data_IF_800971334149
#
_entry.id   IF_800971334149
#
_cell.length_a   1.000
_cell.length_b   1.000
_cell.length_c   1.000
_cell.angle_alpha   90.00
_cell.angle_beta   90.00
_cell.angle_gamma   90.00
#
_symmetry.space_group_name_H-M   'P 1'
#
loop_
_entity.id
_entity.type
_entity.pdbx_description
1 polymer ?
#
# COMPACT_ATOMS: atom_id res chain seq x y z
N UNK A 1 5.80 26.75 7.80
CA UNK A 1 5.23 24.86 7.00
C UNK A 1 5.77 25.59 5.49
N UNK A 2 6.58 24.34 5.05
CA UNK A 2 7.14 24.41 3.66
C UNK A 2 5.56 23.50 3.24
N UNK A 3 5.24 23.48 1.79
CA UNK A 3 4.18 23.20 0.78
C UNK A 3 4.70 22.19 0.29
N UNK A 4 3.94 21.08 0.18
CA UNK A 4 4.61 19.63 0.24
C UNK A 4 3.41 19.36 -1.27
N UNK A 5 4.21 18.36 -1.71
CA UNK A 5 3.87 18.16 -3.75
C UNK A 5 4.28 16.52 -3.54
N UNK A 6 2.95 16.25 -4.57
CA UNK A 6 3.63 14.44 -5.12
C UNK A 6 3.80 14.99 -6.41
N UNK A 7 5.14 14.50 -7.27
CA UNK A 7 5.73 14.76 -8.33
C UNK A 7 5.52 13.46 -8.96
N UNK A 8 5.18 12.20 -8.66
CA UNK A 8 5.63 11.13 -9.26
C UNK A 8 4.33 10.00 -8.09
N UNK A 9 4.03 8.98 -9.06
CA UNK A 9 2.97 7.79 -8.24
C UNK A 9 3.44 6.92 -9.34
N UNK A 10 3.76 5.77 -8.88
CA UNK A 10 3.51 4.24 -9.13
C UNK A 10 2.98 2.98 -8.19
N UNK A 11 1.97 1.87 -8.85
CA UNK A 11 1.19 1.34 -8.59
C UNK A 11 1.69 -0.64 -9.01
N UNK A 12 1.59 -1.47 -8.74
CA UNK A 12 1.54 -2.81 -9.50
C UNK A 12 0.14 -2.90 -9.71
N UNK A 13 0.09 -3.94 -10.73
CA UNK A 13 -1.22 -4.09 -10.13
C UNK A 13 -2.06 -4.78 -9.35
N UNK A 14 -3.18 -5.15 -8.93
CA UNK A 14 -3.90 -5.50 -7.67
C UNK A 14 -3.66 -7.15 -8.02
N UNK A 15 -3.03 -8.11 -7.30
CA UNK A 15 -3.58 -9.67 -7.49
C UNK A 15 -4.89 -10.05 -6.51
N UNK A 16 -5.47 -10.52 -7.33
CA UNK A 16 -6.51 -11.41 -6.45
C UNK A 16 -5.63 -12.63 -4.98
N UNK A 17 -6.55 -13.04 -4.15
CA UNK A 17 -5.81 -14.26 -2.98
C UNK A 17 -5.54 -14.90 -4.05
N UNK A 18 -4.53 -15.75 -3.52
CA UNK A 18 -3.84 -17.01 -4.48
C UNK A 18 -3.37 -16.90 -5.82
N UNK A 19 -3.86 -15.46 -6.66
CA UNK A 19 -3.66 -15.45 -8.30
C UNK A 19 -2.53 -15.38 -8.30
N UNK A 20 -1.89 -14.23 -9.47
CA UNK A 20 -1.05 -14.32 -10.06
C UNK A 20 0.59 -13.93 -8.62
N UNK A 21 0.52 -12.58 -7.89
CA UNK A 21 1.08 -12.39 -7.32
C UNK A 21 1.31 -13.32 -5.64
N UNK A 22 0.81 -14.38 -5.74
CA UNK A 22 0.81 -14.99 -4.70
C UNK A 22 2.08 -15.16 -4.34
N UNK A 23 2.90 -15.80 -4.89
CA UNK A 23 4.25 -16.28 -4.45
C UNK A 23 5.53 -15.17 -4.49
N UNK A 24 4.93 -13.62 -4.63
CA UNK A 24 5.74 -12.48 -4.91
C UNK A 24 6.23 -11.91 -3.64
N UNK A 25 7.01 -11.82 -3.04
CA UNK A 25 7.54 -11.52 -1.64
C UNK A 25 6.76 -9.86 -1.53
N UNK A 26 6.54 -9.23 -0.32
CA UNK A 26 6.07 -8.11 -0.41
C UNK A 26 7.08 -6.48 -0.95
N UNK A 27 8.15 -7.29 0.10
CA UNK A 27 9.44 -6.33 -0.21
C UNK A 27 9.93 -6.13 -1.89
N UNK A 28 9.58 -7.31 -2.25
CA UNK A 28 10.16 -7.24 -3.49
C UNK A 28 9.39 -6.26 -4.73
N UNK A 29 7.81 -6.29 -4.47
CA UNK A 29 6.32 -5.60 -4.71
C UNK A 29 6.85 -3.42 -4.32
N UNK A 30 7.11 -3.92 -3.25
CA UNK A 30 7.14 -2.71 -2.62
C UNK A 30 8.61 -1.69 -2.92
N UNK A 31 9.96 -2.83 -3.62
CA UNK A 31 10.64 -2.45 -4.49
C UNK A 31 10.70 -1.80 -5.46
N UNK A 32 9.58 -2.37 -6.44
CA UNK A 32 9.50 -1.98 -7.83
C UNK A 32 8.69 -0.64 -7.96
N UNK A 33 7.56 -0.54 -7.01
CA UNK A 33 6.84 0.65 -7.28
C UNK A 33 8.07 2.25 -6.28
N UNK A 34 8.56 1.59 -5.39
CA UNK A 34 9.73 2.47 -5.09
C UNK A 34 10.37 3.08 -6.07
N UNK A 35 11.33 2.02 -7.30
CA UNK A 35 12.09 2.46 -8.18
C UNK A 35 11.31 3.20 -9.10
N UNK A 36 10.11 2.30 -9.39
CA UNK A 36 9.09 3.03 -10.40
C UNK A 36 9.06 4.48 -10.58
N UNK A 37 8.70 5.48 -9.40
CA UNK A 37 8.08 6.22 -8.59
C UNK A 37 9.47 7.18 -9.01
N UNK A 38 10.63 6.79 -9.19
CA UNK A 38 11.82 7.45 -9.38
C UNK A 38 12.14 7.88 -10.60
N UNK A 39 11.86 6.47 -11.74
CA UNK A 39 12.40 6.56 -12.56
C UNK A 39 11.06 7.44 -13.40
N UNK A 40 10.03 7.76 -13.10
CA UNK A 40 8.94 8.31 -13.77
C UNK A 40 8.70 9.86 -13.72
N UNK A 41 9.51 10.06 -12.42
CA UNK A 41 9.98 11.23 -12.24
C UNK A 41 11.09 11.91 -12.93
N UNK A 42 11.96 11.17 -13.75
CA UNK A 42 13.52 11.30 -14.58
C UNK A 42 14.27 11.22 -13.33
N UNK A 43 14.35 10.43 -12.44
CA UNK A 43 15.55 10.68 -11.19
C UNK A 43 15.88 9.40 -10.95
N UNK A 44 17.60 9.44 -10.51
CA UNK A 44 17.98 8.42 -10.08
C UNK A 44 17.88 8.72 -8.63
N UNK A 45 18.32 7.63 -7.57
CA UNK A 45 18.23 8.22 -6.38
C UNK A 45 20.41 8.05 -6.06
N UNK A 46 21.03 9.01 -5.15
CA UNK A 46 22.26 9.26 -5.08
C UNK A 46 22.17 9.63 -3.15
N UNK A 47 23.54 9.26 -3.15
CA UNK A 47 24.48 9.85 -1.43
C UNK A 47 24.25 11.25 -2.18
N UNK A 48 23.89 11.74 -0.54
CA UNK A 48 24.01 13.48 -0.65
C UNK A 48 25.34 13.40 -0.74
N UNK A 49 26.36 14.64 -0.51
CA UNK A 49 27.48 14.64 -0.59
C UNK A 49 28.35 15.38 1.03
N UNK A 50 27.35 15.82 1.73
CA UNK A 50 26.75 15.69 3.00
C UNK A 50 27.06 14.53 4.10
N UNK A 51 26.69 13.58 3.39
CA UNK A 51 26.72 11.69 3.88
C UNK A 51 28.10 10.98 3.21
N UNK A 52 28.50 12.14 2.84
CA UNK A 52 29.87 10.94 2.42
C UNK A 52 30.96 11.56 3.09
N UNK A 53 31.70 10.68 3.95
CA UNK A 53 32.43 10.82 4.93
C UNK A 53 32.19 10.81 6.21
N UNK A 54 31.19 10.48 6.81
CA UNK A 54 30.24 10.19 7.81
C UNK A 54 30.18 8.50 8.27
N UNK A 55 30.76 7.80 6.50
CA UNK A 55 30.88 6.18 6.56
C UNK A 55 32.05 5.58 8.03
N UNK A 56 31.32 4.74 8.37
CA UNK A 56 32.68 4.16 9.38
C UNK A 56 33.78 3.63 8.58
N UNK A 57 34.90 4.03 9.46
CA UNK A 57 36.28 3.67 8.96
C UNK A 57 36.70 2.59 8.25
N UNK A 58 35.51 1.64 8.34
CA UNK A 58 35.88 -0.18 7.77
C UNK A 58 35.25 0.19 6.43
N UNK A 59 34.49 0.94 6.34
CA UNK A 59 34.11 0.94 5.00
C UNK A 59 33.71 2.38 3.97
N UNK A 60 34.77 2.92 4.45
CA UNK A 60 35.17 4.60 3.86
C UNK A 60 35.94 3.95 2.55
N UNK A 61 35.83 4.53 1.44
CA UNK A 61 36.11 3.86 0.26
C UNK A 61 35.42 2.69 -0.67
N UNK A 62 34.46 1.66 0.27
CA UNK A 62 34.48 0.70 -0.14
C UNK A 62 33.14 1.34 -1.17
N UNK A 63 32.61 2.26 -1.26
CA UNK A 63 31.21 2.69 -2.34
C UNK A 63 29.92 1.57 -2.08
N UNK A 64 29.20 1.34 -3.01
CA UNK A 64 28.07 0.41 -3.21
C UNK A 64 28.55 -0.80 -2.79
N UNK A 65 27.96 -1.34 -1.53
CA UNK A 65 27.67 -2.59 -1.40
C UNK A 65 27.25 -3.64 -2.44
N UNK A 66 27.65 -4.99 -2.60
CA UNK A 66 27.57 -5.80 -3.97
C UNK A 66 25.69 -5.70 -3.92
N UNK A 67 25.11 -6.28 -2.66
CA UNK A 67 23.69 -5.70 -3.14
C UNK A 67 23.11 -4.58 -3.29
N UNK A 68 23.86 -3.84 -3.24
CA UNK A 68 23.69 -2.22 -4.02
C UNK A 68 23.33 -2.27 -5.10
N UNK A 69 24.81 -2.39 -5.59
CA UNK A 69 25.11 -2.96 -7.34
C UNK A 69 24.16 -3.47 -7.74
N UNK A 70 23.66 -4.73 -7.23
CA UNK A 70 22.94 -5.88 -8.14
C UNK A 70 21.59 -5.04 -8.68
N UNK A 71 21.12 -3.82 -7.22
CA UNK A 71 19.54 -3.24 -7.00
C UNK A 71 19.77 -2.24 -7.82
N UNK A 72 20.75 -1.50 -8.26
CA UNK A 72 20.73 -0.27 -8.59
C UNK A 72 20.86 -0.46 -10.64
N UNK A 73 19.68 -0.23 -11.25
CA UNK A 73 19.99 -0.51 -12.65
C UNK A 73 19.28 0.81 -13.45
N UNK A 74 19.16 1.90 -12.50
CA UNK A 74 18.54 3.53 -13.10
C UNK A 74 19.60 3.80 -14.13
N UNK A 75 18.97 4.40 -15.26
CA UNK A 75 19.42 4.98 -16.05
C UNK A 75 20.77 6.04 -15.70
N UNK A 76 22.15 6.16 -15.95
CA UNK A 76 23.05 7.44 -15.82
C UNK A 76 22.28 8.73 -16.04
N UNK A 77 21.73 9.14 -17.44
CA UNK A 77 21.03 10.15 -18.05
C UNK A 77 19.93 10.55 -17.30
N UNK A 78 19.48 10.19 -16.23
CA UNK A 78 18.43 10.36 -15.02
C UNK A 78 19.42 11.45 -14.05
N UNK A 79 18.25 12.26 -13.76
CA UNK A 79 19.06 13.13 -12.89
C UNK A 79 18.90 12.84 -11.45
N UNK A 80 20.21 12.77 -11.05
CA UNK A 80 20.77 12.44 -9.41
C UNK A 80 19.57 13.11 -8.44
N UNK A 81 19.22 12.82 -7.45
CA UNK A 81 18.43 13.26 -6.36
C UNK A 81 18.59 12.01 -4.49
N UNK A 82 19.19 13.08 -3.91
CA UNK A 82 18.82 12.22 -2.38
C UNK A 82 17.55 12.28 -2.25
N UNK A 83 17.35 10.98 -1.33
CA UNK A 83 16.00 10.59 -1.06
C UNK A 83 16.54 10.19 0.61
N UNK A 84 16.29 10.92 1.35
CA UNK A 84 15.99 11.10 2.76
C UNK A 84 15.37 10.33 3.62
N UNK A 85 14.31 9.75 3.17
CA UNK A 85 13.13 8.83 3.70
C UNK A 85 12.65 8.41 2.78
N UNK A 86 12.29 6.83 3.33
CA UNK A 86 11.37 5.73 2.98
C UNK A 86 9.83 5.77 4.17
N UNK A 87 8.96 5.63 4.16
CA UNK A 87 7.92 5.39 4.35
C UNK A 87 7.00 4.31 3.94
N UNK A 88 7.03 3.26 4.52
CA UNK A 88 6.19 1.99 4.03
C UNK A 88 5.13 1.33 4.75
N UNK A 89 3.66 1.42 4.39
CA UNK A 89 2.33 1.15 5.22
C UNK A 89 2.49 -0.21 4.75
N UNK A 90 2.63 -1.67 6.05
CA UNK A 90 2.46 -2.84 5.98
C UNK A 90 1.96 -3.31 6.69
N UNK A 91 0.51 -3.93 6.68
CA UNK A 91 -0.22 -4.66 8.33
C UNK A 91 -0.09 -5.68 8.65
N UNK A 92 0.67 -6.73 7.63
CA UNK A 92 0.83 -8.33 7.91
C UNK A 92 2.72 -8.54 7.57
N UNK A 93 3.24 -8.42 8.23
CA UNK A 93 4.81 -8.69 8.09
C UNK A 93 5.21 -9.56 8.90
N UNK A 94 4.35 -10.29 9.36
CA UNK A 94 4.82 -12.03 10.23
C UNK A 94 5.71 -12.23 9.02
N UNK A 95 6.57 -13.11 9.20
CA UNK A 95 7.88 -14.00 8.41
C UNK A 95 8.35 -13.18 7.32
N UNK A 96 8.45 -12.01 7.25
CA UNK A 96 8.73 -11.11 6.05
C UNK A 96 9.87 -10.75 6.44
N UNK A 97 10.89 -10.88 7.26
CA UNK A 97 12.13 -10.26 7.90
C UNK A 97 12.12 -9.09 8.55
N UNK A 98 13.28 -8.44 8.83
CA UNK A 98 13.08 -7.10 9.59
C UNK A 98 12.43 -6.12 8.71
N UNK A 99 11.89 -5.09 9.18
CA UNK A 99 11.75 -3.52 8.82
C UNK A 99 11.05 -4.10 7.10
N UNK A 100 10.32 -4.66 6.37
CA UNK A 100 9.81 -4.69 4.97
C UNK A 100 10.02 -3.17 4.19
N UNK A 101 10.03 -2.42 5.13
CA UNK A 101 10.21 -0.76 4.23
C UNK A 101 11.66 -0.69 3.66
N UNK A 102 12.40 -0.78 4.98
CA UNK A 102 13.62 -0.78 4.31
C UNK A 102 14.42 -1.74 3.51
N UNK A 103 13.98 -3.34 3.72
CA UNK A 103 14.02 -3.97 2.91
C UNK A 103 14.03 -3.12 0.77
N UNK A 104 12.62 -2.99 1.20
CA UNK A 104 12.18 -2.89 -0.74
C UNK A 104 12.73 -1.37 -0.83
N UNK A 105 13.38 -0.47 0.11
CA UNK A 105 14.54 0.32 -0.17
C UNK A 105 15.64 -0.12 -1.09
N UNK A 106 16.37 -0.65 -0.13
CA UNK A 106 17.72 -1.49 -0.31
C UNK A 106 17.22 -2.04 -2.38
N UNK A 107 16.41 -2.98 -1.99
CA UNK A 107 15.79 -3.65 -3.04
C UNK A 107 15.31 -2.45 -4.87
N UNK A 108 15.11 -1.47 -4.53
CA UNK A 108 14.86 -0.57 -5.12
C UNK A 108 16.14 0.34 -5.71
N UNK A 109 17.01 0.13 -4.92
CA UNK A 109 18.82 0.69 -5.54
C UNK A 109 18.24 1.97 -4.64
N UNK A 110 17.98 1.83 -3.66
CA UNK A 110 18.13 3.83 -3.16
C UNK A 110 19.66 3.54 -2.04
N UNK A 111 20.12 4.42 -1.83
CA UNK A 111 21.62 4.27 -0.97
C UNK A 111 20.80 3.82 0.54
N UNK A 112 22.08 2.76 1.35
CA UNK A 112 22.37 2.31 2.46
C UNK A 112 21.90 3.53 3.36
N UNK A 113 22.44 4.61 2.96
CA UNK A 113 22.42 5.95 4.17
C UNK A 113 20.68 6.72 4.28
N UNK A 114 19.87 6.38 3.31
CA UNK A 114 18.74 6.94 3.63
C UNK A 114 18.18 6.08 4.61
N UNK A 115 17.17 6.33 5.37
CA UNK A 115 16.69 6.09 6.42
C UNK A 115 14.90 5.40 6.03
N UNK A 116 14.51 4.22 6.60
CA UNK A 116 12.92 4.14 6.41
C UNK A 116 12.63 2.92 7.60
N UNK A 117 10.94 3.61 7.44
CA UNK A 117 10.59 2.82 8.72
C UNK A 117 9.10 2.06 7.91
N UNK A 118 8.56 0.68 8.56
CA UNK A 118 7.68 0.20 8.20
C UNK A 118 6.82 0.71 9.44
N UNK A 119 5.35 1.11 8.94
CA UNK A 119 4.01 1.83 9.58
C UNK A 119 2.81 0.77 9.47
N UNK A 120 2.16 0.51 10.49
CA UNK A 120 0.99 -0.58 10.73
C UNK A 120 -0.04 0.87 11.36
N UNK A 121 -1.13 1.03 10.30
CA UNK A 121 -2.17 1.86 10.81
C UNK A 121 -3.47 0.95 10.37
N UNK A 122 -3.69 -0.22 10.12
CA UNK A 122 -4.16 -0.94 9.43
C UNK A 122 -4.60 -0.73 8.23
N UNK A 123 -5.97 -0.87 7.48
CA UNK A 123 -6.26 -0.48 6.08
C UNK A 123 -5.70 1.11 5.55
N UNK A 124 -5.60 1.83 6.27
CA UNK A 124 -5.02 3.44 6.64
C UNK A 124 -3.77 3.27 6.31
N UNK A 125 -2.26 1.93 6.62
CA UNK A 125 -1.28 2.34 6.90
C UNK A 125 -0.66 3.30 5.73
N UNK A 126 -0.94 2.74 4.39
CA UNK A 126 -0.29 3.56 3.08
C UNK A 126 -0.20 4.98 3.11
N UNK A 127 -1.77 5.20 3.03
CA UNK A 127 -2.27 6.79 3.65
C UNK A 127 -1.19 7.62 4.74
N UNK A 128 -1.28 6.64 6.05
CA UNK A 128 -0.47 7.12 7.22
C UNK A 128 1.13 7.54 6.91
N UNK A 129 1.33 6.72 6.18
CA UNK A 129 2.78 6.95 5.57
C UNK A 129 3.09 7.99 4.65
N UNK A 130 2.20 9.02 3.80
CA UNK A 130 2.39 9.50 3.01
C UNK A 130 1.71 10.85 4.10
N UNK A 131 1.07 10.87 4.86
CA UNK A 131 0.97 11.82 5.91
C UNK A 131 2.10 11.77 6.93
N UNK A 132 2.88 10.89 7.42
CA UNK A 132 4.24 11.05 8.09
C UNK A 132 5.25 11.79 7.22
N UNK A 133 5.66 11.27 6.01
CA UNK A 133 6.32 12.03 4.70
C UNK A 133 5.90 13.59 4.63
N UNK A 134 4.63 13.67 4.14
CA UNK A 134 4.53 15.50 4.38
C UNK A 134 4.65 16.21 6.20
N UNK A 135 4.42 15.09 7.00
CA UNK A 135 5.11 15.63 8.16
C UNK A 135 6.85 16.27 8.08
N UNK A 136 7.42 15.33 7.76
CA UNK A 136 8.48 15.50 8.00
C UNK A 136 8.98 16.16 6.91
N UNK A 137 8.87 16.58 5.91
CA UNK A 137 9.20 17.74 4.66
C UNK A 137 8.94 18.98 5.27
N UNK A 138 7.35 19.27 5.30
CA UNK A 138 6.45 20.46 6.30
C UNK A 138 7.69 20.67 7.37
N UNK A 139 8.29 19.83 8.16
CA UNK A 139 8.64 20.45 8.88
C UNK A 139 10.30 20.81 9.10
N UNK A 140 10.66 20.36 7.41
CA UNK A 140 12.39 20.69 7.25
C UNK A 140 13.16 19.26 7.67
N UNK A 141 12.78 18.31 8.10
CA UNK A 141 13.38 16.91 8.38
C UNK A 141 13.63 16.27 7.38
N UNK A 142 12.93 16.39 6.34
CA UNK A 142 13.28 15.73 4.80
C UNK A 142 13.37 17.00 3.29
N UNK A 143 13.58 16.86 2.42
CA UNK A 143 13.64 17.87 1.31
C UNK A 143 12.63 16.73 0.55
N UNK A 144 13.00 15.48 0.21
CA UNK A 144 12.53 14.39 -0.29
C UNK A 144 12.56 13.07 0.05
N UNK A 145 11.13 12.91 -0.08
CA UNK A 145 10.76 11.15 0.91
C UNK A 145 10.03 10.01 -0.43
N UNK A 146 10.09 8.80 -0.07
CA UNK A 146 8.98 8.33 -0.74
C UNK A 146 7.97 7.65 0.30
N UNK A 147 6.43 7.89 0.34
CA UNK A 147 5.76 6.94 0.94
C UNK A 147 5.15 6.00 -0.17
N UNK A 148 4.69 4.79 0.83
CA UNK A 148 3.63 3.98 0.53
C UNK A 148 3.23 3.27 0.96
N UNK A 149 2.62 1.88 0.60
CA UNK A 149 2.13 0.87 0.88
C UNK A 149 2.44 -0.43 0.28
N UNK A 150 2.38 -1.60 0.90
CA UNK A 150 2.85 -2.65 0.37
C UNK A 150 2.01 -4.20 1.13
N UNK A 151 1.51 -4.42 0.53
CA UNK A 151 0.69 -5.75 1.11
C UNK A 151 0.76 -7.59 0.08
N UNK A 152 1.33 -8.31 0.48
CA UNK A 152 0.80 -9.64 -0.10
C UNK A 152 0.11 -10.57 1.29
N UNK A 153 -0.93 -10.41 1.07
CA UNK A 153 -2.21 -11.15 1.81
C UNK A 153 -1.68 -12.77 1.63
N UNK A 154 -2.05 -13.05 0.27
CA UNK A 154 -1.52 -14.73 -0.44
C UNK A 154 -0.39 -15.11 0.78
N UNK A 155 0.48 -14.20 0.79
CA UNK A 155 1.75 -14.92 1.69
C UNK A 155 1.82 -14.53 3.52
N UNK A 156 0.80 -14.58 3.76
CA UNK A 156 0.15 -14.25 5.14
C UNK A 156 0.95 -15.66 5.89
N UNK A 157 1.37 -15.79 6.88
CA UNK A 157 1.51 -17.23 7.57
C UNK A 157 0.48 -17.89 8.26
N UNK A 158 0.68 -19.00 9.01
CA UNK A 158 -0.31 -19.42 10.12
C UNK A 158 1.51 -19.07 11.16
N UNK A 159 0.54 -19.14 12.52
CA UNK A 159 1.46 -18.99 13.78
C UNK A 159 0.85 -20.04 14.96
N UNK A 160 1.78 -20.49 15.72
CA UNK A 160 1.57 -21.39 16.68
C UNK A 160 2.29 -20.75 17.72
N UNK A 161 1.32 -20.03 18.50
CA UNK A 161 1.96 -19.24 19.37
C UNK A 161 2.45 -19.97 21.15
N UNK A 162 2.17 -21.02 21.25
CA UNK A 162 2.59 -22.09 22.06
C UNK A 162 3.83 -22.89 22.14
N UNK A 163 4.06 -22.95 20.82
CA UNK A 163 5.05 -23.54 20.20
C UNK A 163 6.89 -23.04 20.77
N UNK A 164 6.79 -21.44 21.09
CA UNK A 164 8.37 -21.28 21.73
C UNK A 164 8.81 -22.11 22.82
N UNK A 165 7.96 -22.63 23.34
CA UNK A 165 8.25 -23.06 24.75
C UNK A 165 7.33 -24.58 24.87
N UNK A 166 7.28 -25.45 23.97
CA UNK A 166 6.92 -26.38 23.80
C UNK A 166 5.26 -26.22 23.70
N UNK A 167 4.58 -27.29 23.32
CA UNK A 167 3.26 -28.41 23.04
C UNK A 167 3.03 -29.49 24.57
N UNK A 168 3.43 -28.78 25.75
CA UNK A 168 3.31 -30.42 26.71
C UNK A 168 2.52 -31.37 26.56
N UNK A 169 1.23 -30.98 26.25
CA UNK A 169 0.27 -31.78 26.59
C UNK A 169 -1.53 -31.34 26.07
N UNK A 170 -2.03 -32.41 24.73
CA UNK A 170 -3.06 -31.75 23.96
C UNK A 170 -2.68 -31.40 22.73
N UNK A 171 -3.92 -30.80 22.49
CA UNK A 171 -4.05 -29.92 21.18
C UNK A 171 -3.56 -28.68 20.87
N UNK A 172 -2.75 -28.75 19.78
CA UNK A 172 -2.16 -27.36 19.45
C UNK A 172 -2.57 -26.13 18.45
N UNK A 173 -3.19 -25.22 18.73
CA UNK A 173 -4.20 -24.53 17.56
C UNK A 173 -3.11 -23.83 16.20
N UNK A 174 -3.21 -23.99 15.61
CA UNK A 174 -2.45 -22.91 14.64
C UNK A 174 -3.50 -21.81 13.88
N UNK A 175 -3.01 -20.84 14.47
CA UNK A 175 -3.84 -19.29 14.10
C UNK A 175 -3.10 -18.76 12.62
N UNK A 176 -4.24 -18.42 12.09
CA UNK A 176 -4.08 -17.52 10.68
C UNK A 176 -3.87 -16.44 10.43
N UNK A 177 -3.01 -16.18 10.98
CA UNK A 177 -2.73 -14.26 10.71
C UNK A 177 -3.10 -13.35 9.79
N UNK A 178 -3.68 -14.07 8.89
CA UNK A 178 -4.50 -13.04 8.29
C UNK A 178 -5.61 -12.85 8.49
N UNK A 179 -6.23 -13.76 9.29
CA UNK A 179 -7.62 -13.31 10.22
C UNK A 179 -7.12 -12.27 11.13
N UNK A 180 -5.98 -13.24 12.07
CA UNK A 180 -6.02 -12.50 13.41
C UNK A 180 -5.48 -11.19 13.29
N UNK A 181 -4.85 -11.14 12.62
CA UNK A 181 -4.01 -9.56 12.30
C UNK A 181 -4.82 -8.93 11.65
N UNK A 182 -5.41 -9.24 10.25
CA UNK A 182 -5.74 -7.98 9.22
C UNK A 182 -7.18 -8.23 9.18
N UNK A 183 -8.00 -9.11 9.57
CA UNK A 183 -9.43 -9.04 9.26
C UNK A 183 -10.15 -9.45 10.79
N UNK A 184 -9.74 -9.87 11.49
CA UNK A 184 -10.53 -9.87 12.99
C UNK A 184 -10.37 -8.18 13.49
N UNK A 185 -11.80 -8.05 14.34
CA UNK A 185 -11.94 -7.21 14.97
C UNK A 185 -11.68 -7.66 16.53
N UNK A 186 -10.42 -7.00 16.86
CA UNK A 186 -9.69 -7.60 18.21
C UNK A 186 -10.65 -7.03 19.64
N UNK A 187 -11.39 -6.23 19.47
CA UNK A 187 -11.84 -5.75 20.67
C UNK A 187 -13.04 -6.85 21.05
N UNK A 188 -13.88 -7.27 20.29
CA UNK A 188 -15.11 -7.44 20.03
C UNK A 188 -14.69 -9.47 19.21
N UNK A 189 -13.45 -9.79 18.67
CA UNK A 189 -13.78 -11.07 18.80
C UNK A 189 -14.00 -11.57 17.24
N UNK A 190 -14.83 -10.83 16.09
CA UNK A 190 -15.47 -10.76 15.44
C UNK A 190 -14.49 -10.49 14.04
N UNK A 191 -15.04 -10.94 12.74
CA UNK A 191 -14.43 -10.85 11.31
C UNK A 191 -14.93 -9.54 11.06
N UNK A 192 -13.95 -8.66 10.10
CA UNK A 192 -14.78 -7.04 9.22
C UNK A 192 -16.12 -7.27 8.83
N UNK A 193 -16.38 -8.27 8.49
CA UNK A 193 -17.89 -8.73 7.41
C UNK A 193 -18.65 -7.84 8.47
N UNK A 194 -18.75 -8.77 9.74
CA UNK A 194 -19.47 -8.11 10.75
C UNK A 194 -19.70 -6.73 11.05
N UNK A 195 -18.33 -6.18 11.13
CA UNK A 195 -18.75 -4.65 10.60
C UNK A 195 -19.30 -3.80 9.50
N UNK A 196 -19.23 -4.41 8.85
CA UNK A 196 -19.96 -4.50 7.55
C UNK A 196 -21.64 -4.22 7.73
N UNK A 197 -21.96 -5.71 8.09
CA UNK A 197 -23.31 -5.73 8.63
C UNK A 197 -23.87 -4.78 9.67
N UNK A 198 -23.38 -4.56 10.77
CA UNK A 198 -23.42 -3.23 11.62
C UNK A 198 -23.60 -2.35 11.26
N UNK A 199 -23.28 -1.89 10.25
CA UNK A 199 -23.10 -0.46 9.47
C UNK A 199 -24.81 -0.60 8.37
N UNK A 200 -24.74 -1.76 7.92
CA UNK A 200 -25.97 -1.92 6.75
C UNK A 200 -27.29 -1.66 7.76
N UNK A 201 -27.20 -2.75 9.13
CA UNK A 201 -28.44 -2.53 9.86
C UNK A 201 -28.60 -1.14 10.45
N UNK A 202 -27.38 -0.38 10.99
CA UNK A 202 -27.88 0.96 11.79
C UNK A 202 -27.96 2.23 10.89
N UNK A 203 -27.45 1.79 9.19
CA UNK A 203 -28.17 3.31 8.39
C UNK A 203 -29.13 2.75 7.47
N UNK A 204 -29.40 1.52 7.81
CA UNK A 204 -30.73 0.79 6.94
C UNK A 204 -30.42 0.64 5.63
N UNK A 205 -29.18 0.21 5.25
CA UNK A 205 -28.49 -0.09 3.59
C UNK A 205 -28.87 -1.71 3.40
N UNK A 206 -30.23 -1.53 2.39
CA UNK A 206 -30.25 -2.49 1.80
C UNK A 206 -29.64 -3.57 1.43
N UNK A 207 -29.61 -4.53 0.87
CA UNK A 207 -28.76 -5.62 -0.14
C UNK A 207 -28.96 -5.47 -1.39
N UNK A 208 -29.80 -4.78 -1.92
CA UNK A 208 -29.66 -4.24 -3.33
C UNK A 208 -29.30 -2.98 -3.45
N UNK A 209 -28.79 -2.27 -2.53
CA UNK A 209 -28.19 -0.99 -2.91
C UNK A 209 -26.33 -1.13 -2.82
N UNK A 210 -26.14 -2.80 -1.90
CA UNK A 210 -24.60 -2.88 -1.58
C UNK A 210 -24.53 -3.70 -2.83
N UNK A 211 -25.34 -4.54 -3.62
CA UNK A 211 -25.26 -5.34 -4.87
C UNK A 211 -24.91 -4.08 -5.99
N UNK A 212 -25.77 -3.33 -6.23
CA UNK A 212 -25.59 -2.34 -7.05
C UNK A 212 -24.48 -1.68 -7.10
N UNK A 213 -24.05 -1.07 -6.03
CA UNK A 213 -22.42 -0.22 -5.73
C UNK A 213 -21.51 -1.49 -6.18
N UNK A 214 -21.52 -2.70 -5.50
CA UNK A 214 -20.59 -3.70 -6.38
C UNK A 214 -20.53 -4.24 -7.96
N UNK A 215 -21.40 -4.04 -8.47
CA UNK A 215 -22.04 -4.19 -9.85
C UNK A 215 -21.38 -3.10 -10.32
N UNK A 216 -22.01 -2.00 -10.28
CA UNK A 216 -21.04 -0.49 -10.54
C UNK A 216 -19.78 -0.12 -10.55
N UNK A 217 -19.15 -0.78 -9.32
CA UNK A 217 -18.11 -0.52 -9.12
C UNK A 217 -16.73 -1.44 -9.76
N UNK A 218 -17.02 -3.16 -10.04
CA UNK A 218 -16.61 -4.05 -11.69
C UNK A 218 -16.92 -3.65 -12.67
N UNK A 219 -18.25 -2.49 -12.80
CA UNK A 219 -18.18 -2.15 -14.52
C UNK A 219 -17.38 -1.28 -14.61
N UNK A 220 -17.10 0.01 -13.30
CA UNK A 220 -16.40 1.26 -13.85
C UNK A 220 -14.56 0.60 -14.34
N UNK A 221 -14.37 -0.44 -13.19
CA UNK A 221 -13.21 -1.00 -13.19
C UNK A 221 -12.62 -1.59 -14.34
N UNK A 222 -13.02 -2.56 -15.18
CA UNK A 222 -13.26 -3.30 -16.48
C UNK A 222 -13.42 -2.11 -17.38
N UNK A 223 -14.33 -1.14 -17.23
CA UNK A 223 -14.31 -0.15 -18.35
C UNK A 223 -12.96 0.76 -18.08
N UNK A 224 -12.31 1.13 -17.05
CA UNK A 224 -11.00 1.81 -17.09
C UNK A 224 -10.13 0.94 -17.02
N UNK A 225 -9.92 -0.17 -17.33
CA UNK A 225 -8.71 -1.15 -17.97
C UNK A 225 -9.08 -1.18 -19.27
N UNK A 226 -9.83 -1.28 -20.07
CA UNK A 226 -10.38 -1.81 -21.62
C UNK A 226 -9.92 -0.35 -22.18
N UNK A 227 -10.04 1.14 -21.86
CA UNK A 227 -9.58 2.00 -21.70
C UNK A 227 -8.26 2.71 -21.62
N UNK A 228 -7.35 1.65 -20.97
CA UNK A 228 -6.39 2.28 -20.63
C UNK A 228 -5.88 2.91 -19.70
N UNK A 229 -6.92 3.20 -18.90
CA UNK A 229 -6.58 4.80 -17.99
C UNK A 229 -6.00 4.28 -16.75
N UNK A 230 -5.28 3.17 -16.80
CA UNK A 230 -4.59 2.64 -15.67
C UNK A 230 -3.10 2.62 -15.88
N UNK A 231 -2.84 2.86 -17.49
CA UNK A 231 -1.56 2.73 -17.96
C UNK A 231 -0.52 3.44 -17.21
N UNK A 232 -0.94 4.55 -16.94
CA UNK A 232 0.12 5.49 -16.46
C UNK A 232 0.70 5.42 -14.99
N UNK A 233 -0.14 5.04 -13.80
CA UNK A 233 0.31 4.63 -12.88
C UNK A 233 0.37 2.95 -12.63
N UNK A 234 0.19 2.16 -13.71
CA UNK A 234 1.01 0.24 -13.61
C UNK A 234 2.06 0.55 -13.66
N UNK A 235 2.43 -0.49 -12.86
CA UNK A 235 4.16 -0.73 -13.41
C UNK A 235 3.78 -2.40 -13.28
N UNK A 236 4.57 -3.13 -15.04
CA UNK A 236 4.32 -4.33 -14.43
C UNK A 236 5.07 -5.23 -13.23
N UNK A 237 4.94 -6.55 -13.20
CA UNK A 237 5.27 -7.24 -12.20
C UNK A 237 5.63 -8.64 -13.05
N UNK A 238 7.05 -8.72 -13.24
CA UNK A 238 7.87 -9.64 -13.78
C UNK A 238 7.77 -11.00 -13.07
N UNK A 239 7.10 -12.10 -13.65
CA UNK A 239 6.49 -13.47 -12.47
C UNK A 239 7.75 -14.43 -12.65
N UNK A 240 8.55 -14.54 -12.06
CA UNK A 240 9.43 -15.59 -12.70
C UNK A 240 8.64 -17.27 -12.81
N UNK A 241 9.55 -17.76 -14.39
CA UNK A 241 8.94 -19.22 -14.42
C UNK A 241 9.67 -19.99 -14.42
N UNK A 242 9.94 -21.49 -14.01
CA UNK A 242 10.58 -22.75 -14.36
C UNK A 242 11.26 -22.68 -15.19
N UNK A 243 10.62 -22.61 -16.63
CA UNK A 243 10.90 -22.77 -18.05
C UNK A 243 10.34 -21.56 -18.62
N UNK A 244 11.31 -20.93 -19.86
CA UNK A 244 10.10 -19.95 -20.59
C UNK A 244 10.83 -18.45 -20.10
N UNK A 245 10.47 -17.40 -20.92
CA UNK A 245 10.24 -15.99 -20.29
C UNK A 245 9.47 -16.02 -19.09
N UNK A 246 9.84 -14.67 -17.85
CA UNK A 246 8.36 -14.16 -16.66
C UNK A 246 7.27 -14.05 -17.65
N UNK A 247 6.38 -14.47 -16.66
CA UNK A 247 4.68 -13.74 -16.86
C UNK A 247 4.81 -12.59 -16.42
N UNK A 248 4.24 -11.47 -17.86
CA UNK A 248 4.24 -9.99 -17.55
C UNK A 248 2.74 -9.78 -16.84
N UNK A 249 2.49 -9.64 -15.77
CA UNK A 249 1.76 -9.37 -14.77
C UNK A 249 1.70 -7.96 -14.65
N UNK A 250 0.71 -7.42 -15.84
CA UNK A 250 0.32 -5.61 -15.87
C UNK A 250 -1.13 -5.23 -15.28
N UNK A 251 -2.55 -6.50 -15.53
CA UNK A 251 -3.29 -5.83 -15.03
C UNK A 251 -3.98 -6.23 -14.25
N UNK A 252 -5.22 -5.48 -13.32
CA UNK A 252 -5.86 -6.03 -11.86
C UNK A 252 -6.59 -7.09 -12.15
N UNK A 253 -6.61 -8.06 -11.46
CA UNK A 253 -7.01 -9.15 -11.51
C UNK A 253 -8.59 -9.43 -10.58
N UNK A 254 -8.66 -8.57 -10.24
CA UNK A 254 -10.28 -8.37 -8.88
C UNK A 254 -11.58 -7.79 -9.87
N UNK A 255 -11.27 -6.87 -11.05
CA UNK A 255 -12.48 -6.65 -11.56
C UNK A 255 -13.06 -7.82 -12.44
N UNK A 256 -14.76 -8.43 -12.18
CA UNK A 256 -15.01 -9.29 -12.79
C UNK A 256 -16.06 -9.05 -13.61
N UNK A 257 -16.30 -9.84 -14.72
CA UNK A 257 -18.02 -9.32 -15.21
C UNK A 257 -19.26 -10.05 -14.53
N UNK A 258 -19.82 -9.16 -14.14
CA UNK A 258 -20.77 -9.61 -13.21
C UNK A 258 -22.53 -8.55 -12.95
N UNK A 259 -23.18 -9.01 -12.53
CA UNK A 259 -24.59 -8.59 -13.02
C UNK A 259 -25.11 -8.43 -11.51
N UNK A 260 -26.65 -7.76 -11.29
CA UNK A 260 -27.75 -7.89 -10.29
C UNK A 260 -27.87 -9.13 -10.07
N UNK A 261 -28.50 -10.05 -10.78
CA UNK A 261 -29.33 -11.08 -11.20
C UNK A 261 -27.69 -12.62 -10.63
N UNK A 262 -26.76 -12.37 -10.82
CA UNK A 262 -25.38 -13.24 -10.34
C UNK A 262 -25.37 -12.45 -8.87
N UNK A 263 -25.47 -11.72 -8.45
CA UNK A 263 -25.03 -11.07 -6.70
C UNK A 263 -26.05 -11.27 -6.10
N UNK A 264 -27.36 -11.04 -6.15
CA UNK A 264 -28.96 -11.89 -6.00
C UNK A 264 -28.67 -13.07 -5.19
N UNK A 265 -28.37 -14.04 -6.10
CA UNK A 265 -27.93 -15.32 -6.13
C UNK A 265 -26.85 -15.66 -4.82
N UNK A 266 -26.02 -14.88 -4.28
CA UNK A 266 -25.06 -14.93 -3.28
C UNK A 266 -25.35 -15.30 -1.59
N UNK A 267 -25.10 -16.08 -1.17
CA UNK A 267 -25.45 -16.13 0.36
C UNK A 267 -24.97 -15.58 1.08
N UNK A 268 -25.45 -15.01 2.14
CA UNK A 268 -24.67 -13.91 3.45
C UNK A 268 -23.29 -14.67 3.77
N UNK A 269 -22.02 -14.11 3.97
CA UNK A 269 -21.01 -14.89 4.17
C UNK A 269 -20.41 -14.56 5.56
N UNK A 270 -21.05 -13.80 6.50
CA UNK A 270 -20.94 -13.66 8.07
C UNK A 270 -21.96 -13.58 8.87
N UNK A 271 -23.10 -13.36 8.41
CA UNK A 271 -23.82 -13.38 9.36
C UNK A 271 -25.53 -14.16 9.02
N UNK A 272 -26.42 -15.12 9.51
CA UNK A 272 -27.35 -15.44 9.28
C UNK A 272 -28.11 -14.48 9.04
N UNK A 273 -28.79 -14.55 7.53
CA UNK A 273 -29.63 -13.69 7.08
C UNK A 273 -29.09 -11.88 7.06
N UNK A 274 -27.81 -12.03 6.94
CA UNK A 274 -27.00 -10.56 6.22
C UNK A 274 -27.05 -10.47 5.31
N UNK A 275 -26.46 -9.48 4.99
CA UNK A 275 -26.39 -8.28 3.40
C UNK A 275 -25.00 -8.56 2.73
N UNK A 276 -24.34 -8.70 3.68
CA UNK A 276 -23.07 -9.14 3.26
C UNK A 276 -22.32 -10.27 2.22
N UNK A 277 -22.27 -10.04 1.17
CA UNK A 277 -21.58 -11.76 0.70
C UNK A 277 -19.97 -10.88 -0.21
N UNK A 278 -19.68 -11.93 -0.91
CA UNK A 278 -19.04 -12.37 -1.35
C UNK A 278 -18.61 -11.30 -2.56
N UNK A 279 -19.55 -10.72 -3.57
CA UNK A 279 -19.99 -10.23 -4.11
C UNK A 279 -20.12 -8.79 -3.85
N UNK A 280 -20.43 -8.13 -2.60
CA UNK A 280 -20.79 -6.78 -2.32
C UNK A 280 -19.35 -6.55 -1.59
N UNK A 281 -18.45 -7.34 -1.37
CA UNK A 281 -17.69 -7.29 -0.21
C UNK A 281 -15.90 -7.07 -1.02
N UNK A 282 -15.09 -6.28 -0.57
CA UNK A 282 -13.68 -6.13 -1.25
C UNK A 282 -12.98 -7.32 -0.92
N UNK A 283 -12.26 -7.66 -2.03
CA UNK A 283 -11.41 -8.96 -2.22
C UNK A 283 -9.99 -8.69 -1.22
N UNK A 284 -9.91 -9.82 -0.72
CA UNK A 284 -8.50 -10.47 -0.31
C UNK A 284 -7.21 -10.00 -1.55
N UNK A 285 -6.25 -9.03 -1.29
CA UNK A 285 -5.34 -8.82 -2.42
C UNK A 285 -3.82 -8.80 -2.29
N UNK A 286 -2.93 -8.84 -3.26
CA UNK A 286 -1.75 -8.32 -3.20
C UNK A 286 -1.08 -7.41 -3.82
N UNK A 287 -0.81 -6.39 -3.06
CA UNK A 287 -0.18 -5.38 -4.32
C UNK A 287 1.09 -4.13 -3.57
N UNK A 288 1.49 -3.60 -4.32
CA UNK A 288 2.09 -2.32 -3.69
C UNK A 288 1.83 -0.96 -4.39
N UNK A 289 1.89 0.13 -3.51
CA UNK A 289 1.86 1.33 -4.29
C UNK A 289 3.20 2.33 -3.78
N UNK A 290 3.65 3.42 -4.51
CA UNK A 290 4.60 4.42 -3.83
C UNK A 290 4.24 5.73 -4.60
N UNK A 291 4.11 7.27 -3.92
CA UNK A 291 4.90 8.27 -4.70
C UNK A 291 5.62 8.86 -3.57
N UNK A 292 6.00 9.84 -4.64
CA UNK A 292 7.20 10.28 -4.41
C UNK A 292 6.94 12.07 -4.00
N UNK A 293 7.44 11.93 -2.68
CA UNK A 293 6.66 13.55 -2.06
C UNK A 293 8.06 14.36 -2.23
N UNK A 294 8.00 15.72 -2.23
CA UNK A 294 9.31 16.88 -1.67
C UNK A 294 8.50 17.84 -2.04
N UNK A 295 9.03 19.22 -1.15
CA UNK A 295 8.81 20.22 -0.91
C UNK A 295 9.06 20.77 -2.23
N UNK A 296 7.56 21.62 -2.63
CA UNK A 296 7.54 22.63 -3.37
C UNK A 296 8.48 23.29 -4.07
N UNK A 297 9.47 24.16 -3.24
CA UNK A 297 11.05 24.58 -3.67
C UNK A 297 11.76 23.38 -4.37
N UNK A 298 12.05 22.18 -4.02
CA UNK A 298 12.75 21.38 -4.16
C UNK A 298 12.13 20.75 -5.99
N UNK A 299 10.58 20.68 -5.58
CA UNK A 299 10.27 20.24 -6.96
C UNK A 299 10.83 21.37 -8.07
N UNK A 300 10.51 22.64 -7.58
CA UNK A 300 10.98 23.60 -8.51
C UNK A 300 12.33 23.64 -9.12
N UNK A 301 13.45 23.70 -7.98
CA UNK A 301 14.40 23.65 -8.15
C UNK A 301 15.05 22.44 -9.17
N UNK A 302 14.30 21.15 -9.12
CA UNK A 302 14.56 20.10 -10.00
C UNK A 302 14.26 19.89 -11.74
N UNK A 303 13.08 21.02 -12.08
CA UNK A 303 12.33 21.37 -12.80
C UNK A 303 11.56 20.77 -13.16
N UNK A 304 10.91 19.58 -12.00
CA UNK A 304 9.47 19.06 -11.91
C UNK A 304 8.37 19.78 -11.46
N UNK A 305 7.21 18.91 -12.67
CA UNK A 305 5.62 19.67 -12.40
C UNK A 305 5.09 18.51 -11.33
N UNK A 306 4.73 19.40 -10.33
CA UNK A 306 3.93 18.58 -9.70
C UNK A 306 2.40 17.95 -10.16
N UNK A 307 2.35 16.85 -9.64
CA UNK A 307 0.99 16.30 -9.78
C UNK A 307 0.00 16.08 -9.16
N UNK A 308 -0.05 17.21 -7.55
CA UNK A 308 -0.70 17.41 -6.53
C UNK A 308 -0.12 18.13 -5.55
N UNK A 309 -0.20 18.96 -5.40
CA UNK A 309 -0.21 19.27 -3.36
C UNK A 309 -0.94 19.17 -2.18
N UNK A 310 -0.42 18.64 -1.31
CA UNK A 310 -1.01 17.81 -0.31
C UNK A 310 -1.57 19.21 0.04
N UNK A 311 -3.06 19.53 0.38
CA UNK A 311 -3.39 20.63 1.31
C UNK A 311 -3.51 20.25 2.55
N UNK A 312 -4.25 18.89 3.16
CA UNK A 312 -4.49 19.00 4.63
C UNK A 312 -4.24 17.16 5.00
N UNK A 313 -4.08 16.59 5.51
CA UNK A 313 -4.61 15.25 6.32
C UNK A 313 -5.15 15.35 7.78
N UNK A 314 -5.66 14.24 7.95
CA UNK A 314 -6.10 14.39 9.26
C UNK A 314 -6.43 12.33 9.50
N UNK A 315 -6.33 12.45 11.22
CA UNK A 315 -6.52 11.23 11.75
C UNK A 315 -7.69 11.07 12.68
N UNK A 316 -8.80 10.47 12.68
CA UNK A 316 -9.76 10.56 13.69
C UNK A 316 -10.05 8.84 14.60
N UNK A 317 -10.21 9.29 15.81
CA UNK A 317 -10.94 7.94 16.38
C UNK A 317 -12.24 7.52 16.35
N UNK A 318 -13.15 6.13 16.39
CA UNK A 318 -13.73 5.84 16.28
C UNK A 318 -14.56 4.45 17.19
N UNK A 319 -15.81 4.60 17.50
CA UNK A 319 -15.85 2.65 17.88
C UNK A 319 -15.33 1.89 16.73
N UNK A 320 -14.88 0.80 17.38
CA UNK A 320 -14.55 -0.11 16.98
C UNK A 320 -15.57 -1.00 15.89
N UNK A 321 -16.81 -1.11 16.51
CA UNK A 321 -17.78 -2.32 16.21
C UNK A 321 -17.98 -1.70 14.97
N UNK A 322 -18.10 -0.29 14.09
CA UNK A 322 -18.87 0.54 13.02
C UNK A 322 -17.53 1.20 12.46
N UNK A 323 -16.51 0.55 12.31
CA UNK A 323 -15.09 0.83 11.27
C UNK A 323 -15.35 1.62 9.71
N UNK A 324 -16.42 1.33 9.38
CA UNK A 324 -16.77 2.40 8.41
C UNK A 324 -17.72 3.48 8.33
N UNK A 325 -17.74 3.76 9.54
CA UNK A 325 -18.55 5.25 9.85
C UNK A 325 -17.89 6.25 10.11
N UNK A 326 -16.65 6.20 10.24
CA UNK A 326 -15.70 6.99 10.46
C UNK A 326 -15.18 7.93 9.54
N UNK A 327 -15.89 7.84 8.15
CA UNK A 327 -15.84 8.89 7.27
C UNK A 327 -17.38 9.46 7.31
N UNK A 328 -18.78 9.00 7.62
CA UNK A 328 -19.18 10.08 7.81
C UNK A 328 -20.00 11.35 8.83
N UNK A 329 -19.07 10.60 9.88
CA UNK A 329 -18.93 11.74 11.84
C UNK A 329 -17.98 13.25 11.03
N UNK A 330 -17.57 13.37 9.96
CA UNK A 330 -16.39 14.48 9.59
C UNK A 330 -17.17 15.21 9.04
N UNK A 331 -18.66 14.96 8.82
CA UNK A 331 -19.33 16.22 7.99
C UNK A 331 -19.87 17.69 8.96
N UNK A 332 -19.13 17.68 10.12
CA UNK A 332 -19.48 19.09 11.11
C UNK A 332 -18.64 20.12 10.04
N UNK A 333 -18.72 21.42 10.76
CA UNK A 333 -18.09 23.02 10.09
C UNK A 333 -16.55 22.91 10.07
N UNK A 334 -15.35 21.49 10.72
CA UNK A 334 -14.21 21.38 10.36
C UNK A 334 -13.76 21.52 9.15
N UNK A 335 -12.91 22.47 8.55
CA UNK A 335 -11.84 22.64 7.53
C UNK A 335 -12.04 21.53 6.50
N UNK A 336 -13.13 20.94 5.94
CA UNK A 336 -14.29 20.01 5.18
C UNK A 336 -13.41 19.52 3.92
N UNK A 337 -13.15 18.42 3.64
CA UNK A 337 -12.98 17.83 2.14
C UNK A 337 -13.14 18.39 1.03
N UNK A 338 -14.08 19.05 1.24
CA UNK A 338 -15.03 19.77 -0.09
C UNK A 338 -14.18 20.67 0.12
N UNK A 339 -13.31 21.24 0.12
CA UNK A 339 -12.26 21.98 -0.51
C UNK A 339 -11.02 21.13 -1.18
N UNK A 340 -11.01 20.14 -1.52
CA UNK A 340 -9.82 19.06 -1.58
C UNK A 340 -10.38 18.56 -2.74
N UNK A 341 -11.64 18.20 -2.83
CA UNK A 341 -12.53 17.41 -4.20
C UNK A 341 -12.38 18.79 -5.56
N UNK A 342 -11.70 19.04 -6.44
CA UNK A 342 -12.45 19.58 -8.02
C UNK A 342 -14.06 19.17 -7.87
N UNK A 343 -14.23 20.30 -7.88
CA UNK A 343 -15.89 20.00 -8.85
C UNK A 343 -15.62 19.41 -9.79
N UNK A 344 -15.97 18.29 -10.65
CA UNK A 344 -16.30 18.39 -11.64
C UNK A 344 -17.52 17.17 -12.16
#
# INVERSE_FOLDING_TARGET
>A
MRDVVIVSGARTPVGAFGGGLKSTPVVQLGALVLKEALRKAGLRPQTGAELQGFEPDALKGLGLTDLEKKAYDYDASLQPVQIDEVIMGNVLPAAQGQNPARQSLIGAGIPKETTAFTINKLCASGMKAVALGTQAISNGDAEVGLAGGMETMSMVPYAVPTERWGARMGDVVMADLLILDGLQESFYGYHMGITAENIAEKYGISRQEQDKLGVLSHQRARKAIAEGLFKDEIVPVLIPQRKGDPIVFDTDERPMDTNLERLAKLSPAFKKNGTVTAGNSSGINDAAAALLLMSEERAKELGLKPLAKIKAYASAGGGSGLHGSRLQKRQGPSISAQKVLPQH
#
